data_IF_585324137763
#
_entry.id   IF_585324137763
#
_cell.length_a   1.000
_cell.length_b   1.000
_cell.length_c   1.000
_cell.angle_alpha   90.00
_cell.angle_beta   90.00
_cell.angle_gamma   90.00
#
_symmetry.space_group_name_H-M   'P 1'
#
loop_
_entity.id
_entity.type
_entity.pdbx_description
1 polymer ?
#
# COMPACT_ATOMS: atom_id res chain seq x y z
N UNK A 1 -22.39 -32.47 -8.34
CA UNK A 1 -22.53 -31.41 -9.38
C UNK A 1 -23.92 -30.67 -8.47
N UNK A 2 -23.30 -30.08 -7.72
CA UNK A 2 -24.25 -28.96 -6.73
C UNK A 2 -23.30 -27.92 -6.59
N UNK A 3 -23.81 -26.45 -7.37
CA UNK A 3 -23.25 -25.62 -7.58
C UNK A 3 -24.25 -24.32 -7.00
N UNK A 4 -23.86 -24.21 -5.72
CA UNK A 4 -24.61 -22.67 -4.58
C UNK A 4 -24.13 -21.65 -4.96
N UNK A 5 -24.45 -20.52 -6.14
CA UNK A 5 -24.15 -19.35 -6.50
C UNK A 5 -25.06 -18.84 -5.86
N UNK A 6 -24.30 -17.40 -4.88
CA UNK A 6 -24.49 -16.57 -4.27
C UNK A 6 -24.54 -15.33 -5.30
N UNK A 7 -26.10 -14.57 -5.53
CA UNK A 7 -25.68 -13.31 -6.38
C UNK A 7 -26.78 -12.88 -5.56
N UNK A 8 -26.54 -11.28 -4.93
CA UNK A 8 -27.68 -10.60 -4.19
C UNK A 8 -28.26 -10.23 -5.39
N UNK A 9 -29.75 -10.38 -5.35
CA UNK A 9 -30.67 -9.61 -6.04
C UNK A 9 -31.33 -8.86 -5.23
N UNK A 10 -30.98 -7.52 -5.80
CA UNK A 10 -31.71 -5.78 -5.26
C UNK A 10 -33.25 -5.91 -6.00
N UNK A 11 -34.01 -6.15 -5.82
CA UNK A 11 -35.50 -6.51 -6.58
C UNK A 11 -36.42 -4.45 -6.35
N UNK A 12 -35.83 -3.53 -7.12
CA UNK A 12 -36.93 -2.64 -7.13
C UNK A 12 -38.41 -2.79 -7.65
N UNK A 13 -38.87 -2.73 -7.09
CA UNK A 13 -40.43 -2.95 -7.27
C UNK A 13 -40.60 -1.40 -7.33
N UNK A 14 -41.31 -0.48 -8.78
CA UNK A 14 -41.52 0.83 -9.02
C UNK A 14 -43.11 0.25 -9.02
N UNK A 15 -43.75 0.50 -8.21
CA UNK A 15 -45.21 0.71 -8.35
C UNK A 15 -45.99 2.11 -8.39
N UNK A 16 -46.92 2.23 -9.81
CA UNK A 16 -47.81 3.08 -9.83
C UNK A 16 -49.37 3.03 -9.27
N UNK A 17 -49.39 4.06 -8.52
CA UNK A 17 -50.97 4.07 -8.15
C UNK A 17 -52.08 4.38 -8.81
N UNK A 18 -52.77 4.16 -9.19
CA UNK A 18 -54.31 4.36 -9.69
C UNK A 18 -55.46 4.41 -8.74
N UNK A 19 -56.21 5.19 -8.94
CA UNK A 19 -57.13 5.51 -7.66
C UNK A 19 -58.14 4.30 -7.89
N UNK A 20 -58.19 3.70 -6.75
CA UNK A 20 -59.65 2.84 -6.12
C UNK A 20 -59.95 2.54 -4.19
N UNK A 21 -59.77 3.62 -3.80
CA UNK A 21 -61.15 2.99 -2.60
C UNK A 21 -60.98 2.17 -1.41
N UNK A 22 -59.32 0.82 -1.88
CA UNK A 22 -59.18 0.06 -0.15
C UNK A 22 -57.76 -0.07 0.34
N UNK A 23 -58.24 0.80 1.91
CA UNK A 23 -56.80 0.79 2.62
C UNK A 23 -56.03 -0.54 2.26
N UNK A 24 -54.91 -0.73 1.77
CA UNK A 24 -53.88 -1.16 1.57
C UNK A 24 -52.85 -1.40 3.41
N UNK A 25 -53.02 -2.36 3.71
CA UNK A 25 -52.23 -2.77 4.95
C UNK A 25 -50.61 -2.97 4.51
N UNK A 26 -49.92 -1.65 5.21
CA UNK A 26 -48.15 -1.73 5.27
C UNK A 26 -47.85 -2.93 5.44
N UNK A 27 -47.64 -4.24 4.89
CA UNK A 27 -46.79 -5.49 5.08
C UNK A 27 -45.18 -4.33 5.10
N UNK A 28 -45.02 -4.25 6.35
CA UNK A 28 -43.64 -4.44 6.56
C UNK A 28 -42.61 -5.33 6.34
N UNK A 29 -41.55 -5.36 5.14
CA UNK A 29 -40.83 -6.19 4.71
C UNK A 29 -40.33 -6.84 6.02
N UNK A 30 -40.73 -8.05 6.56
CA UNK A 30 -39.69 -8.64 7.62
C UNK A 30 -38.44 -9.00 6.78
N UNK A 31 -37.24 -8.41 7.32
CA UNK A 31 -36.24 -8.67 6.72
C UNK A 31 -35.66 -9.76 7.67
N UNK A 32 -36.13 -11.12 7.21
CA UNK A 32 -35.59 -12.39 7.58
C UNK A 32 -33.86 -12.28 8.08
N UNK A 33 -33.35 -11.69 9.23
CA UNK A 33 -31.74 -11.49 9.62
C UNK A 33 -31.49 -13.22 9.35
N UNK A 34 -30.85 -13.48 8.73
CA UNK A 34 -30.00 -14.33 8.10
C UNK A 34 -28.88 -14.57 10.04
N UNK A 35 -29.17 -15.43 10.35
CA UNK A 35 -28.17 -15.50 11.37
C UNK A 35 -26.89 -15.80 11.17
N UNK A 36 -26.00 -14.67 11.20
CA UNK A 36 -24.42 -14.57 10.37
C UNK A 36 -23.75 -15.43 11.29
N UNK A 37 -23.53 -16.93 10.83
CA UNK A 37 -22.66 -17.51 11.93
C UNK A 37 -21.52 -17.18 12.65
N UNK A 38 -22.05 -16.71 13.76
CA UNK A 38 -20.57 -15.58 14.19
C UNK A 38 -19.65 -16.42 14.77
N UNK A 39 -18.51 -16.07 14.33
CA UNK A 39 -17.27 -16.20 14.36
C UNK A 39 -16.45 -16.94 15.58
N UNK A 40 -15.90 -17.85 16.22
CA UNK A 40 -15.77 -18.19 17.22
C UNK A 40 -14.14 -18.71 17.19
N UNK A 41 -13.17 -18.74 18.21
CA UNK A 41 -12.09 -19.08 18.41
C UNK A 41 -12.23 -20.84 18.26
N UNK A 42 -12.74 -21.38 17.96
CA UNK A 42 -12.87 -22.80 18.07
C UNK A 42 -11.93 -23.81 16.53
N UNK A 43 -10.96 -23.91 16.75
CA UNK A 43 -10.45 -25.17 15.75
C UNK A 43 -10.57 -26.26 16.16
N UNK A 44 -11.04 -27.30 16.04
CA UNK A 44 -11.04 -28.79 16.37
C UNK A 44 -11.59 -29.31 17.82
N UNK A 45 -10.86 -29.29 18.35
CA UNK A 45 -10.75 -29.69 19.92
C UNK A 45 -10.36 -28.83 20.49
N UNK A 46 -9.31 -27.80 20.29
CA UNK A 46 -9.06 -26.63 20.82
C UNK A 46 -9.93 -25.30 21.00
N UNK A 47 -9.87 -24.24 21.83
CA UNK A 47 -10.51 -23.31 22.22
C UNK A 47 -11.43 -23.51 22.75
N UNK A 48 -12.52 -22.00 23.30
CA UNK A 48 -13.83 -21.80 23.38
C UNK A 48 -14.80 -20.65 23.18
N UNK A 49 -15.89 -20.17 23.19
CA UNK A 49 -16.55 -19.52 23.09
C UNK A 49 -16.21 -18.12 23.49
N UNK A 50 -16.33 -16.96 23.03
CA UNK A 50 -16.13 -16.00 23.22
C UNK A 50 -17.49 -15.23 24.23
N UNK A 51 -17.50 -15.64 25.65
CA UNK A 51 -18.62 -15.02 26.50
C UNK A 51 -18.68 -13.66 26.92
N UNK A 52 -17.94 -12.99 26.43
CA UNK A 52 -18.12 -11.44 26.86
C UNK A 52 -17.93 -10.34 25.19
N UNK A 53 -18.91 -9.38 25.39
CA UNK A 53 -19.37 -8.53 24.26
C UNK A 53 -18.20 -8.40 23.50
N UNK A 54 -18.16 -8.39 22.10
CA UNK A 54 -17.03 -8.71 21.11
C UNK A 54 -17.33 -7.88 19.63
N UNK A 55 -16.22 -7.24 18.88
CA UNK A 55 -16.57 -6.85 17.28
C UNK A 55 -16.51 -7.64 16.38
N UNK A 56 -18.04 -7.95 16.19
CA UNK A 56 -17.90 -9.05 15.46
C UNK A 56 -17.33 -9.14 13.65
N UNK A 57 -17.43 -7.62 13.43
CA UNK A 57 -16.85 -7.15 12.25
C UNK A 57 -15.10 -7.12 11.87
N UNK A 58 -15.10 -7.08 13.06
CA UNK A 58 -13.41 -7.08 12.83
C UNK A 58 -12.92 -8.25 13.15
N UNK A 59 -13.50 -9.00 13.60
CA UNK A 59 -13.28 -10.73 14.05
C UNK A 59 -13.85 -11.60 12.65
N UNK A 60 -14.63 -10.96 12.28
CA UNK A 60 -15.03 -11.28 10.43
C UNK A 60 -13.76 -10.68 9.14
N UNK A 61 -13.06 -10.61 9.63
CA UNK A 61 -11.91 -9.52 8.93
C UNK A 61 -10.70 -10.21 9.20
N UNK A 62 -10.88 -11.10 10.30
CA UNK A 62 -8.97 -11.43 10.48
C UNK A 62 -9.63 -12.94 11.09
N UNK A 63 -10.43 -13.41 10.37
CA UNK A 63 -10.21 -15.30 10.50
C UNK A 63 -9.53 -16.12 11.38
N UNK A 64 -8.18 -15.73 10.56
CA UNK A 64 -6.98 -16.55 11.17
C UNK A 64 -6.26 -15.99 12.34
N UNK A 65 -6.51 -15.12 12.84
CA UNK A 65 -6.41 -13.87 14.11
C UNK A 65 -7.19 -14.69 14.86
N UNK A 66 -8.45 -15.30 14.43
CA UNK A 66 -9.75 -15.97 15.91
C UNK A 66 -9.23 -17.32 15.73
N UNK A 67 -9.45 -18.18 14.81
CA UNK A 67 -9.32 -19.46 14.14
C UNK A 67 -7.82 -19.71 14.18
N UNK A 68 -6.83 -19.70 15.02
CA UNK A 68 -5.18 -19.57 14.36
C UNK A 68 -4.96 -21.02 13.63
N UNK A 69 -4.44 -21.02 12.91
CA UNK A 69 -3.59 -22.12 11.95
C UNK A 69 -2.65 -22.89 13.26
N UNK A 70 -2.95 -24.23 13.21
CA UNK A 70 -2.40 -24.91 13.88
C UNK A 70 -0.64 -25.24 14.44
N UNK A 71 -0.24 -24.07 13.21
CA UNK A 71 1.25 -23.92 12.93
C UNK A 71 1.91 -22.93 13.62
N UNK A 72 1.04 -21.93 13.78
CA UNK A 72 1.09 -20.58 14.10
C UNK A 72 2.06 -21.00 15.97
N UNK A 73 2.82 -20.31 16.48
CA UNK A 73 3.37 -20.69 17.78
C UNK A 73 4.56 -19.64 18.12
N UNK A 74 4.69 -19.60 19.47
CA UNK A 74 5.83 -18.48 19.90
C UNK A 74 4.79 -17.10 19.82
N UNK A 75 5.68 -16.17 20.22
CA UNK A 75 5.73 -14.40 20.41
C UNK A 75 6.08 -13.56 18.93
N UNK A 76 5.28 -13.55 18.02
CA UNK A 76 5.63 -12.51 16.88
C UNK A 76 4.37 -11.64 17.03
N UNK A 77 5.41 -10.11 16.87
CA UNK A 77 4.43 -8.60 17.44
C UNK A 77 3.49 -8.66 16.07
N UNK A 78 2.83 -7.46 16.20
CA UNK A 78 2.35 -7.05 16.05
C UNK A 78 2.91 -6.63 14.20
N UNK A 79 2.18 -7.11 12.49
CA UNK A 79 2.75 -7.02 11.72
C UNK A 79 1.80 -5.89 11.05
N UNK A 80 0.45 -6.05 11.27
CA UNK A 80 -0.39 -5.37 10.17
C UNK A 80 -0.81 -4.64 10.81
N UNK A 81 -1.38 -3.31 10.22
CA UNK A 81 -2.16 -1.77 10.36
C UNK A 81 -3.28 -1.73 9.14
N UNK A 82 -4.39 -1.33 10.08
CA UNK A 82 -5.05 -0.49 8.96
C UNK A 82 -5.21 1.29 8.77
N UNK A 83 -5.20 1.35 7.55
CA UNK A 83 -4.95 3.02 7.66
C UNK A 83 -6.67 3.19 7.83
N UNK A 84 -7.57 2.77 8.21
CA UNK A 84 -9.71 2.69 9.09
C UNK A 84 -8.78 3.01 10.43
N UNK A 85 -7.81 2.68 10.97
CA UNK A 85 -7.83 3.06 12.38
C UNK A 85 -6.53 4.65 12.26
N UNK A 86 -5.62 4.87 11.29
CA UNK A 86 -5.05 6.13 11.38
C UNK A 86 -5.66 7.29 11.51
N UNK A 87 -5.07 8.05 12.35
CA UNK A 87 -5.50 9.71 12.64
C UNK A 87 -5.74 10.14 11.49
N UNK A 88 -7.00 10.82 11.10
CA UNK A 88 -7.37 11.85 9.82
C UNK A 88 -6.65 13.25 10.37
N UNK A 89 -5.81 13.75 9.54
CA UNK A 89 -5.42 14.85 9.47
C UNK A 89 -6.62 15.92 8.28
N UNK A 90 -7.73 16.35 8.49
CA UNK A 90 -8.96 17.11 8.16
C UNK A 90 -8.17 18.10 7.37
N UNK A 91 -8.16 18.77 6.34
CA UNK A 91 -7.18 20.41 6.01
C UNK A 91 -8.67 20.63 4.69
N UNK A 92 -8.16 22.05 4.48
CA UNK A 92 -9.32 22.49 3.14
C UNK A 92 -8.57 21.96 1.75
N UNK A 93 -9.64 21.15 1.76
CA UNK A 93 -9.01 20.51 0.19
C UNK A 93 -8.63 19.80 0.44
N UNK A 94 -8.68 18.61 0.91
CA UNK A 94 -8.11 17.35 1.01
C UNK A 94 -7.84 16.76 2.68
N UNK A 95 -7.24 15.58 2.59
CA UNK A 95 -6.87 15.05 4.42
C UNK A 95 -5.53 14.29 3.56
N UNK A 96 -4.81 13.78 5.43
CA UNK A 96 -3.39 12.85 5.25
C UNK A 96 -4.33 12.17 6.48
N UNK A 97 -3.90 10.87 6.29
CA UNK A 97 -3.24 9.74 7.42
C UNK A 97 -2.63 9.13 7.27
N UNK A 98 -1.55 8.60 8.13
CA UNK A 98 -0.11 8.04 8.50
C UNK A 98 -0.77 6.42 8.72
N UNK A 99 0.34 5.86 8.47
CA UNK A 99 0.95 4.73 9.25
C UNK A 99 2.47 4.98 9.92
N UNK A 100 2.62 4.91 11.12
CA UNK A 100 3.74 5.46 11.94
C UNK A 100 4.02 4.23 12.84
N UNK A 101 5.57 4.21 13.09
CA UNK A 101 5.73 3.25 14.11
C UNK A 101 5.32 3.44 15.46
N UNK A 102 4.64 4.54 15.85
CA UNK A 102 3.53 4.91 17.05
C UNK A 102 2.49 3.62 16.80
N UNK A 103 1.69 3.37 15.52
CA UNK A 103 0.81 3.01 15.25
C UNK A 103 0.92 1.42 15.24
N UNK A 104 2.45 0.93 14.35
CA UNK A 104 2.55 -0.04 13.87
C UNK A 104 4.27 0.17 14.36
N UNK A 105 4.43 -0.78 15.75
CA UNK A 105 5.98 -0.72 16.21
C UNK A 105 6.88 -1.67 15.53
N UNK A 106 6.02 -2.40 14.90
CA UNK A 106 7.30 -3.31 13.96
C UNK A 106 7.96 -2.49 12.82
N UNK A 107 7.26 -1.42 12.55
CA UNK A 107 7.65 -0.69 11.02
C UNK A 107 8.46 -0.03 11.45
N UNK A 108 9.52 0.06 11.91
CA UNK A 108 10.97 0.96 12.20
C UNK A 108 11.53 1.99 10.98
N UNK A 109 11.77 1.44 9.86
CA UNK A 109 12.18 1.35 8.65
C UNK A 109 11.25 1.58 7.63
N UNK A 110 10.09 1.84 8.16
CA UNK A 110 9.02 2.54 7.18
C UNK A 110 7.85 3.60 7.71
N UNK A 111 7.73 4.51 7.10
CA UNK A 111 6.64 5.10 7.75
C UNK A 111 5.56 5.63 5.94
N UNK A 112 4.26 5.37 6.51
CA UNK A 112 3.60 5.72 4.84
C UNK A 112 2.41 6.87 5.09
N UNK A 113 1.64 7.82 4.16
CA UNK A 113 0.79 8.46 4.13
C UNK A 113 -0.42 8.15 3.06
N UNK A 114 -1.33 8.02 3.24
CA UNK A 114 -2.23 7.90 2.56
C UNK A 114 -3.03 9.34 2.24
N UNK A 115 -3.01 10.40 1.34
CA UNK A 115 -3.40 11.49 0.62
C UNK A 115 -4.49 11.63 -0.55
N UNK A 116 -5.32 12.84 0.35
CA UNK A 116 -6.44 13.28 -0.53
C UNK A 116 -6.47 14.76 -1.15
N UNK A 117 -6.37 15.04 -2.38
CA UNK A 117 -6.48 16.38 -3.12
C UNK A 117 -7.53 16.67 -3.59
N UNK A 118 -8.85 17.27 -3.07
CA UNK A 118 -9.54 17.59 -3.97
C UNK A 118 -9.46 18.24 -5.38
N UNK A 119 -9.80 18.97 -7.02
CA UNK A 119 -9.77 19.30 -7.83
C UNK A 119 -9.08 20.74 -7.49
N UNK A 120 -7.91 20.94 -7.68
CA UNK A 120 -7.59 22.32 -7.69
C UNK A 120 -6.40 22.78 -6.55
N UNK A 121 -6.91 21.50 -5.49
CA UNK A 121 -6.22 21.53 -3.99
C UNK A 121 -4.66 21.26 -4.13
N UNK A 122 -3.85 21.89 -3.42
CA UNK A 122 -2.53 21.80 -3.08
C UNK A 122 -2.06 21.18 -1.88
N UNK A 123 -0.97 20.08 -2.32
CA UNK A 123 -0.08 19.75 -1.49
C UNK A 123 1.49 20.35 -1.22
N UNK A 124 1.75 22.23 0.11
CA UNK A 124 2.19 22.90 -0.29
C UNK A 124 3.74 22.44 -0.52
N UNK A 125 4.65 23.57 -1.57
CA UNK A 125 5.91 23.56 -1.74
C UNK A 125 6.89 23.17 -0.44
N UNK A 126 7.34 22.05 -0.35
CA UNK A 126 7.98 21.31 0.40
C UNK A 126 9.34 20.83 -0.07
N UNK A 127 10.21 19.93 0.96
CA UNK A 127 11.13 19.20 0.99
C UNK A 127 11.07 18.45 2.15
N UNK A 128 11.65 17.23 2.33
CA UNK A 128 12.23 16.42 3.30
C UNK A 128 13.52 15.54 3.94
N UNK A 129 14.05 15.09 4.89
CA UNK A 129 15.15 14.24 4.95
C UNK A 129 15.27 12.81 4.66
N UNK A 130 13.97 12.17 3.64
CA UNK A 130 13.85 10.92 3.47
C UNK A 130 13.73 10.54 1.72
N UNK A 131 13.96 9.73 1.46
CA UNK A 131 13.39 9.15 0.42
C UNK A 131 11.92 9.33 0.46
N UNK A 132 11.19 9.69 -1.17
CA UNK A 132 10.07 9.68 -1.09
C UNK A 132 9.26 8.49 -2.11
N UNK A 133 8.92 7.26 -2.08
CA UNK A 133 8.15 6.91 -3.01
C UNK A 133 6.63 7.17 -3.36
N UNK A 134 6.30 7.40 -3.84
CA UNK A 134 4.68 7.63 -4.48
C UNK A 134 3.77 7.31 -5.27
N UNK A 135 2.95 6.26 -5.05
CA UNK A 135 1.64 5.58 -6.40
C UNK A 135 0.20 6.34 -6.26
N UNK A 136 0.28 6.73 -7.38
CA UNK A 136 -1.35 7.45 -7.69
C UNK A 136 -2.39 6.43 -7.21
N UNK A 137 -3.21 6.39 -6.03
CA UNK A 137 -4.24 5.19 -6.25
C UNK A 137 -5.63 5.73 -6.83
N UNK A 138 -5.56 7.16 -6.77
CA UNK A 138 -6.96 7.10 -7.69
C UNK A 138 -6.90 8.54 -8.24
N UNK A 139 -7.62 8.99 -9.27
CA UNK A 139 -7.76 10.36 -9.83
C UNK A 139 -6.10 10.46 -10.74
N UNK A 140 -5.77 11.78 -10.87
CA UNK A 140 -4.71 12.27 -11.58
C UNK A 140 -3.86 13.64 -11.05
N UNK A 141 -2.84 13.38 -10.43
CA UNK A 141 -2.02 14.22 -10.00
C UNK A 141 -0.96 15.67 -10.89
N UNK A 142 -0.50 16.52 -10.34
CA UNK A 142 0.12 17.41 -10.99
C UNK A 142 1.91 17.49 -10.29
N UNK A 143 2.84 17.24 -10.74
CA UNK A 143 3.53 17.33 -9.27
C UNK A 143 4.88 18.28 -10.39
N UNK A 144 5.63 18.98 -9.34
CA UNK A 144 6.39 20.11 -10.13
C UNK A 144 7.31 19.75 -9.11
N UNK A 145 8.81 19.25 -9.10
CA UNK A 145 9.56 19.01 -8.61
C UNK A 145 11.07 19.90 -9.67
N UNK A 146 11.84 20.23 -8.26
CA UNK A 146 13.29 20.79 -8.87
C UNK A 146 14.63 19.93 -8.12
N UNK A 147 15.76 19.44 -8.89
CA UNK A 147 16.83 18.66 -8.92
C UNK A 147 17.84 19.79 -7.70
N UNK A 148 19.07 19.08 -7.40
CA UNK A 148 19.84 20.37 -6.63
C UNK A 148 21.02 21.04 -7.70
N UNK A 149 20.56 19.94 -8.88
CA UNK A 149 21.48 21.05 -10.25
C UNK A 149 20.36 22.11 -11.07
N UNK A 150 19.38 22.55 -10.15
CA UNK A 150 18.83 23.16 -10.60
C UNK A 150 17.64 22.85 -11.94
N UNK A 151 17.55 21.59 -12.44
CA UNK A 151 17.15 20.96 -13.73
C UNK A 151 15.35 21.21 -12.58
N UNK A 152 14.16 21.15 -13.82
CA UNK A 152 12.83 20.84 -13.25
C UNK A 152 12.30 19.81 -13.83
N UNK A 153 11.44 19.53 -13.66
CA UNK A 153 10.27 18.52 -13.91
C UNK A 153 9.01 18.97 -13.87
N UNK A 154 8.15 18.64 -14.76
CA UNK A 154 7.01 19.25 -14.34
C UNK A 154 5.70 18.26 -14.97
N UNK A 155 4.96 17.15 -14.34
CA UNK A 155 4.56 16.42 -14.66
C UNK A 155 2.84 15.71 -14.57
N UNK A 156 2.04 15.47 -14.99
CA UNK A 156 0.95 14.67 -14.71
C UNK A 156 1.29 12.97 -14.09
N UNK A 157 1.10 12.44 -13.36
CA UNK A 157 0.55 11.28 -12.47
C UNK A 157 -0.75 10.93 -13.11
N UNK A 158 -1.26 10.03 -13.30
CA UNK A 158 -2.85 9.58 -13.60
C UNK A 158 -2.58 8.08 -12.58
N UNK A 159 -3.77 7.53 -11.90
CA UNK A 159 -3.89 6.11 -11.45
C UNK A 159 -2.92 4.90 -11.93
N UNK A 160 -2.06 4.56 -11.02
CA UNK A 160 -1.20 3.45 -11.35
C UNK A 160 0.29 4.50 -11.32
N UNK A 161 0.89 5.45 -11.50
CA UNK A 161 1.58 5.72 -12.05
C UNK A 161 2.79 6.25 -10.47
N UNK A 162 3.90 6.38 -10.68
CA UNK A 162 5.06 6.00 -9.48
C UNK A 162 6.12 7.40 -9.70
N UNK A 163 6.10 7.56 -8.63
CA UNK A 163 7.21 8.73 -8.68
C UNK A 163 8.00 8.56 -7.37
N UNK A 164 9.37 9.02 -7.66
CA UNK A 164 10.63 8.87 -6.73
C UNK A 164 11.52 10.28 -6.39
N UNK A 165 11.01 10.60 -5.15
CA UNK A 165 11.89 11.44 -4.61
C UNK A 165 13.01 11.32 -4.11
N UNK A 166 14.45 11.67 -4.28
CA UNK A 166 15.75 11.40 -3.47
C UNK A 166 15.29 12.14 -2.73
N UNK A 167 15.78 12.58 -0.95
CA UNK A 167 15.71 12.74 0.12
C UNK A 167 16.53 14.30 -0.50
N UNK A 168 15.63 15.49 0.31
CA UNK A 168 15.91 17.11 -0.11
C UNK A 168 15.28 17.60 -1.19
N UNK A 169 15.10 16.79 -2.54
CA UNK A 169 14.77 17.43 -3.65
C UNK A 169 13.07 18.18 -3.22
N UNK A 170 13.34 19.32 -3.86
CA UNK A 170 11.66 20.45 -3.70
C UNK A 170 10.75 20.06 -4.57
N UNK A 171 9.76 19.73 -3.87
CA UNK A 171 8.55 19.28 -4.39
C UNK A 171 6.53 19.95 -4.18
N UNK A 172 6.59 19.87 -4.87
CA UNK A 172 4.64 20.43 -4.75
C UNK A 172 3.93 19.56 -5.47
N UNK A 173 2.82 19.21 -5.40
CA UNK A 173 1.47 18.33 -5.41
C UNK A 173 0.22 19.15 -6.01
N UNK A 174 -0.25 18.87 -6.92
CA UNK A 174 -2.22 19.21 -7.24
C UNK A 174 -2.79 18.46 -7.68
N UNK A 175 -3.95 18.35 -6.99
CA UNK A 175 -4.95 17.31 -7.59
C UNK A 175 -5.98 18.03 -8.76
N UNK A 176 -6.27 17.01 -10.08
CA UNK A 176 -6.53 17.42 -11.21
C UNK A 176 -7.53 17.11 -11.30
N UNK A 177 -7.97 15.99 -10.67
CA UNK A 177 -9.71 15.46 -11.22
C UNK A 177 -10.29 15.31 -10.40
N UNK A 178 -11.99 15.41 -10.85
CA UNK A 178 -12.79 15.51 -9.49
C UNK A 178 -13.89 13.99 -9.65
N UNK A 179 -13.80 13.47 -8.38
CA UNK A 179 -14.41 14.35 -6.78
C UNK A 179 -12.69 14.54 -6.50
N UNK A 180 -11.71 14.06 -7.13
CA UNK A 180 -10.46 14.61 -6.50
C UNK A 180 -8.99 13.50 -6.98
N UNK A 181 -8.08 13.51 -6.57
CA UNK A 181 -6.40 12.50 -6.53
C UNK A 181 -6.29 12.03 -5.19
N UNK A 182 -6.31 10.46 -5.12
CA UNK A 182 -5.30 10.05 -4.06
C UNK A 182 -4.35 9.32 -4.64
N UNK A 183 -3.29 9.52 -3.14
CA UNK A 183 -1.92 8.43 -3.61
C UNK A 183 -1.26 8.32 -2.14
N UNK A 184 -0.58 7.29 -2.10
CA UNK A 184 0.28 6.49 -1.39
C UNK A 184 1.72 6.86 -1.60
N UNK A 185 1.82 7.35 -0.32
CA UNK A 185 3.37 7.66 0.02
C UNK A 185 4.23 6.66 0.50
N UNK A 186 5.04 6.58 0.45
CA UNK A 186 6.21 5.73 1.79
C UNK A 186 7.69 6.37 1.46
N UNK A 187 7.67 6.28 2.95
CA UNK A 187 9.34 6.69 3.35
C UNK A 187 10.29 5.83 3.88
N UNK A 188 11.51 5.79 4.03
CA UNK A 188 12.38 5.03 4.61
C UNK A 188 12.74 5.42 5.94
N UNK A 189 11.61 5.49 6.41
CA UNK A 189 12.13 5.44 8.06
C UNK A 189 10.65 5.51 8.55
N UNK A 190 10.76 4.60 9.93
CA UNK A 190 9.50 4.58 10.35
C UNK A 190 8.84 5.25 11.30
N UNK A 191 9.57 6.42 11.42
CA UNK A 191 8.37 7.81 11.80
C UNK A 191 8.97 8.89 11.47
N UNK A 192 8.05 9.11 10.26
CA UNK A 192 8.43 10.38 9.63
C UNK A 192 8.67 11.45 10.33
N UNK A 193 7.81 12.06 11.71
CA UNK A 193 7.85 13.25 12.02
C UNK A 193 9.13 13.49 12.90
N UNK A 194 9.18 12.41 13.67
CA UNK A 194 10.80 12.40 14.56
C UNK A 194 11.95 12.13 13.97
N UNK A 195 12.39 11.58 12.72
CA UNK A 195 13.20 11.20 12.09
C UNK A 195 13.29 12.30 10.86
N UNK A 196 12.47 13.33 10.32
CA UNK A 196 12.33 14.05 9.51
C UNK A 196 11.01 14.87 9.87
N UNK A 197 10.93 16.02 9.05
CA UNK A 197 9.76 17.07 9.10
C UNK A 197 9.52 17.24 7.62
N UNK A 198 8.38 17.83 7.73
CA UNK A 198 7.93 18.45 6.11
C UNK A 198 8.79 19.80 6.14
N UNK A 199 9.01 20.21 5.49
CA UNK A 199 9.63 21.59 5.52
C UNK A 199 9.03 22.31 4.14
N UNK A 200 8.19 23.03 4.91
CA UNK A 200 6.88 23.97 4.15
C UNK A 200 7.49 25.68 3.73
N UNK A 201 7.68 25.45 2.16
CA UNK A 201 8.13 27.13 1.91
C UNK A 201 7.76 28.40 2.61
N UNK A 202 6.32 28.38 2.61
CA UNK A 202 5.72 29.36 3.22
C UNK A 202 5.71 29.26 4.78
N UNK A 203 6.10 28.28 5.40
CA UNK A 203 6.58 28.38 6.88
C UNK A 203 7.66 29.04 7.17
N UNK A 204 8.22 28.51 6.32
CA UNK A 204 10.23 29.04 6.31
C UNK A 204 9.96 30.52 6.30
N UNK A 205 9.46 30.98 5.24
CA UNK A 205 9.49 32.22 4.95
C UNK A 205 8.70 33.10 5.93
N UNK A 206 7.49 32.58 6.06
CA UNK A 206 7.57 33.92 7.64
C UNK A 206 8.02 33.60 8.98
N UNK A 207 8.80 32.53 8.86
CA UNK A 207 10.20 32.31 10.10
C UNK A 207 11.57 33.17 9.36
N UNK A 208 11.78 33.97 8.56
CA UNK A 208 12.49 34.51 8.12
C UNK A 208 12.35 36.16 8.33
N UNK A 209 13.59 36.31 8.42
CA UNK A 209 13.39 38.10 8.62
C UNK A 209 13.26 38.98 7.44
N UNK A 210 12.25 40.04 7.51
CA UNK A 210 11.97 40.32 6.62
C UNK A 210 12.98 41.25 5.21
N UNK A 211 14.51 41.65 6.08
CA UNK A 211 15.55 42.21 5.61
C UNK A 211 15.89 41.41 5.03
N UNK A 212 16.17 40.04 4.97
CA UNK A 212 16.89 38.86 4.54
C UNK A 212 16.11 38.54 3.63
N UNK A 213 14.48 38.22 3.49
CA UNK A 213 13.69 38.17 2.25
C UNK A 213 14.44 39.27 1.20
N UNK A 214 14.12 40.21 1.53
CA UNK A 214 14.39 41.40 0.93
C UNK A 214 15.52 41.19 -0.23
N UNK A 215 16.30 41.01 0.72
CA UNK A 215 17.89 41.19 0.41
C UNK A 215 18.14 39.89 -0.48
N UNK A 216 17.42 38.36 -0.38
CA UNK A 216 17.75 37.49 -1.23
C UNK A 216 17.18 37.45 -2.47
N UNK A 217 15.92 38.10 -2.20
CA UNK A 217 14.77 37.99 -3.65
C UNK A 217 15.24 39.60 -4.21
N UNK A 218 16.09 40.58 -3.65
CA UNK A 218 16.42 41.65 -4.52
C UNK A 218 14.82 42.53 -4.40
N UNK A 219 14.11 42.44 -3.50
CA UNK A 219 13.01 42.94 -3.74
C UNK A 219 13.05 44.54 -2.31
N UNK A 220 11.42 45.11 -2.81
CA UNK A 220 11.46 45.68 -0.82
C UNK A 220 11.26 44.81 0.10
N UNK A 221 11.29 45.40 1.31
CA UNK A 221 11.11 44.45 2.69
C UNK A 221 9.36 44.43 2.96
N UNK A 222 8.88 45.35 2.10
CA UNK A 222 7.13 45.31 2.00
C UNK A 222 6.75 44.06 1.45
N UNK A 223 7.27 43.36 0.37
CA UNK A 223 6.83 42.42 -0.89
C UNK A 223 6.33 41.35 0.05
N UNK A 224 6.67 40.92 0.93
CA UNK A 224 5.96 39.69 1.52
C UNK A 224 5.17 39.86 3.25
N UNK A 225 4.66 40.59 2.73
CA UNK A 225 3.70 41.40 3.94
C UNK A 225 2.36 40.54 4.02
N UNK A 226 1.89 39.86 2.43
CA UNK A 226 1.03 39.31 2.85
C UNK A 226 0.99 37.74 2.28
N UNK A 227 2.84 37.37 2.44
CA UNK A 227 2.50 35.77 3.51
C UNK A 227 1.40 35.56 3.80
N UNK A 228 0.74 34.21 3.75
CA UNK A 228 -0.04 33.56 4.77
C UNK A 228 0.50 33.35 6.03
N UNK A 229 0.21 33.61 7.37
CA UNK A 229 0.23 33.57 8.51
C UNK A 229 0.42 32.17 9.05
N UNK A 230 -0.23 31.47 8.54
CA UNK A 230 -0.24 29.83 8.71
C UNK A 230 -0.73 29.20 7.32
N UNK A 231 0.10 27.79 6.94
CA UNK A 231 -0.80 27.22 5.90
C UNK A 231 -0.84 25.86 6.37
N UNK A 232 -2.07 24.92 6.21
CA UNK A 232 -2.06 23.70 6.56
C UNK A 232 -1.09 23.09 5.21
N UNK A 233 -0.75 21.60 5.44
CA UNK A 233 0.06 21.04 4.92
C UNK A 233 -0.34 20.54 3.22
N UNK A 234 -1.98 20.85 3.34
CA UNK A 234 -2.66 20.80 1.96
C UNK A 234 -3.59 22.07 2.15
N UNK A 235 -4.23 22.84 1.09
CA UNK A 235 -5.09 23.81 1.02
C UNK A 235 -5.60 24.48 -0.48
N UNK A 236 -6.93 24.78 -1.01
CA UNK A 236 -7.32 25.00 -1.66
C UNK A 236 -6.93 26.09 -2.42
N UNK A 237 -6.78 25.57 -4.06
CA UNK A 237 -5.98 25.99 -5.13
C UNK A 237 -6.69 26.00 -5.93
N UNK A 238 -6.47 27.29 -7.36
CA UNK A 238 -6.69 27.12 -8.48
C UNK A 238 -5.98 26.49 -9.28
N UNK A 239 -6.74 25.70 -10.36
CA UNK A 239 -5.81 24.78 -11.59
C UNK A 239 -4.61 25.08 -12.24
N UNK A 240 -3.31 24.79 -11.98
CA UNK A 240 -2.54 25.41 -12.69
C UNK A 240 -1.93 25.44 -14.16
N UNK A 241 -2.16 26.40 -14.73
CA UNK A 241 -2.45 26.41 -16.52
C UNK A 241 -0.63 27.18 -17.01
N UNK A 242 -0.12 27.20 -16.32
CA UNK A 242 1.65 27.45 -16.44
C UNK A 242 2.48 26.27 -16.68
N UNK A 243 3.58 26.97 -17.36
CA UNK A 243 4.49 25.67 -17.99
C UNK A 243 5.64 26.39 -17.67
N UNK A 244 7.17 26.18 -17.16
CA UNK A 244 8.38 26.52 -16.76
C UNK A 244 9.37 25.94 -17.61
N UNK A 245 10.74 26.71 -17.98
CA UNK A 245 11.51 26.67 -18.19
C UNK A 245 12.62 26.59 -17.05
N UNK A 246 13.44 25.39 -16.96
CA UNK A 246 14.91 25.80 -15.89
C UNK A 246 15.69 26.05 -17.16
N UNK A 247 16.46 27.04 -17.03
CA UNK A 247 18.02 27.40 -17.95
C UNK A 247 18.99 26.22 -17.24
N UNK A 248 18.68 25.43 -16.45
CA UNK A 248 19.85 24.07 -16.59
C UNK A 248 19.01 22.72 -16.92
N UNK A 249 18.05 22.69 -17.31
CA UNK A 249 17.39 21.61 -17.99
C UNK A 249 16.27 20.94 -17.69
N UNK A 250 15.80 20.17 -18.15
CA UNK A 250 14.79 19.05 -17.54
C UNK A 250 15.29 17.73 -16.86
N UNK A 251 14.58 17.13 -15.75
CA UNK A 251 14.27 15.71 -15.20
C UNK A 251 13.70 14.67 -16.51
N UNK A 252 14.39 14.17 -16.78
CA UNK A 252 13.72 13.66 -18.24
C UNK A 252 15.16 11.98 -18.59
N UNK A 253 14.13 11.06 -19.22
CA UNK A 253 15.40 9.74 -19.08
C UNK A 253 15.46 9.07 -18.06
N UNK A 254 16.98 8.44 -17.89
CA UNK A 254 17.48 8.01 -16.13
C UNK A 254 17.67 8.99 -15.29
N UNK A 255 16.84 10.30 -15.33
CA UNK A 255 17.09 11.14 -13.96
C UNK A 255 16.01 11.98 -14.27
N UNK A 256 14.66 11.56 -14.79
CA UNK A 256 13.37 11.86 -14.66
C UNK A 256 12.57 10.93 -12.62
N UNK A 257 12.37 12.00 -12.20
CA UNK A 257 11.43 11.32 -11.01
C UNK A 257 10.03 10.70 -11.12
N UNK A 258 9.34 10.55 -12.79
CA UNK A 258 8.43 10.30 -12.96
C UNK A 258 8.75 8.46 -13.56
N UNK A 259 7.85 7.77 -13.30
CA UNK A 259 7.79 5.94 -13.86
C UNK A 259 6.54 5.95 -14.27
N UNK A 260 5.95 6.08 -15.39
CA UNK A 260 5.03 5.93 -15.93
C UNK A 260 4.05 4.21 -16.03
N UNK A 261 4.51 3.95 -14.56
CA UNK A 261 3.66 2.14 -14.36
C UNK A 261 2.44 1.80 -14.97
N UNK A 262 1.58 2.96 -15.09
CA UNK A 262 -0.09 2.63 -15.71
C UNK A 262 0.35 2.24 -17.08
N UNK A 263 1.05 2.78 -17.65
CA UNK A 263 1.43 2.06 -19.38
C UNK A 263 2.00 1.13 -19.32
N UNK A 264 2.63 0.58 -18.57
CA UNK A 264 3.36 -0.60 -18.73
C UNK A 264 2.57 -1.87 -18.29
N UNK A 265 3.10 -3.03 -19.38
CA UNK A 265 2.38 -4.08 -18.92
C UNK A 265 3.08 -4.95 -17.81
N UNK A 266 1.93 -5.65 -16.66
CA UNK A 266 2.82 -6.74 -15.82
C UNK A 266 3.02 -7.96 -16.30
N UNK A 267 3.86 -8.25 -16.14
CA UNK A 267 4.98 -9.83 -16.36
C UNK A 267 3.98 -10.70 -15.70
N UNK A 268 3.62 -11.48 -16.95
CA UNK A 268 3.10 -13.28 -15.55
C UNK A 268 3.86 -13.95 -15.07
N UNK A 269 3.56 -14.32 -13.83
CA UNK A 269 4.72 -14.80 -13.32
C UNK A 269 5.00 -16.26 -13.68
N UNK A 270 5.90 -17.21 -13.37
CA UNK A 270 5.93 -18.19 -14.03
C UNK A 270 5.34 -19.65 -13.23
N UNK A 271 4.79 -19.32 -12.39
CA UNK A 271 4.28 -20.24 -11.50
C UNK A 271 2.79 -19.84 -12.04
N UNK A 272 2.62 -19.19 -12.74
CA UNK A 272 1.37 -19.36 -13.50
C UNK A 272 0.15 -18.38 -12.54
N UNK A 273 0.38 -18.37 -10.80
CA UNK A 273 -0.42 -17.60 -10.42
C UNK A 273 -1.33 -16.28 -10.41
N UNK A 274 -0.58 -15.60 -10.96
CA UNK A 274 -0.59 -14.08 -11.14
C UNK A 274 0.21 -12.94 -12.03
N UNK A 275 0.29 -11.75 -11.67
CA UNK A 275 1.07 -11.32 -12.48
C UNK A 275 2.07 -10.03 -11.81
N UNK A 276 2.74 -9.45 -11.87
CA UNK A 276 3.92 -8.60 -11.16
C UNK A 276 4.75 -7.34 -11.98
N UNK A 277 5.06 -6.34 -11.76
CA UNK A 277 6.09 -5.45 -12.14
C UNK A 277 6.67 -5.11 -11.25
N UNK A 278 8.15 -5.16 -11.43
CA UNK A 278 9.19 -4.76 -10.66
C UNK A 278 9.79 -3.04 -10.72
N UNK A 279 9.65 -2.03 -10.09
CA UNK A 279 9.90 -1.22 -10.09
C UNK A 279 11.49 -0.66 -9.64
N UNK A 280 12.43 -0.59 -9.61
CA UNK A 280 13.84 -0.74 -9.24
C UNK A 280 14.79 0.18 -9.68
N UNK A 281 16.11 -0.09 -9.35
CA UNK A 281 17.04 0.86 -9.97
C UNK A 281 17.31 0.69 -11.72
N UNK A 282 16.73 -0.48 -11.95
CA UNK A 282 17.38 -1.32 -13.46
C UNK A 282 16.25 -0.74 -14.09
N UNK A 283 15.32 -0.30 -14.04
CA UNK A 283 14.46 0.38 -14.71
C UNK A 283 14.07 1.97 -14.36
N UNK A 284 14.20 2.38 -13.29
CA UNK A 284 14.36 3.33 -12.89
C UNK A 284 15.07 4.13 -12.07
N UNK A 285 16.60 4.39 -12.74
CA UNK A 285 17.43 4.81 -12.35
C UNK A 285 17.96 5.57 -11.17
N UNK A 286 16.97 6.33 -10.53
CA UNK A 286 17.01 7.32 -9.47
C UNK A 286 16.70 6.47 -8.34
N UNK A 287 16.11 5.31 -8.18
CA UNK A 287 15.63 4.63 -7.12
C UNK A 287 17.07 4.16 -6.30
N UNK A 288 17.46 4.43 -5.13
CA UNK A 288 18.73 4.83 -4.29
C UNK A 288 17.98 3.32 -2.96
N UNK A 289 16.79 3.51 -2.72
CA UNK A 289 15.97 2.98 -2.02
C UNK A 289 14.42 2.68 -1.77
N UNK A 290 13.52 2.04 -1.81
CA UNK A 290 11.81 1.41 -1.42
C UNK A 290 11.70 1.37 -2.84
N UNK A 291 12.68 0.20 -3.59
CA UNK A 291 12.55 -0.73 -4.61
C UNK A 291 11.15 -1.25 -4.75
N UNK A 292 10.66 -1.41 -5.51
CA UNK A 292 8.98 -1.85 -5.34
C UNK A 292 8.64 -3.28 -6.25
N UNK A 293 7.61 -4.14 -5.87
CA UNK A 293 6.66 -5.32 -6.62
C UNK A 293 5.54 -4.58 -6.34
N UNK A 294 4.69 -4.66 -7.54
CA UNK A 294 2.81 -4.33 -7.58
C UNK A 294 3.02 -5.83 -8.22
N UNK A 295 1.70 -6.23 -7.21
CA UNK A 295 1.46 -7.95 -7.55
C UNK A 295 -0.02 -8.18 -7.58
N UNK A 296 -0.48 -8.92 -8.88
CA UNK A 296 -1.73 -9.33 -9.01
C UNK A 296 -1.86 -10.82 -8.87
N UNK A 297 -2.39 -11.33 -7.93
CA UNK A 297 -2.75 -12.90 -7.12
C UNK A 297 -3.89 -13.24 -7.56
N UNK A 298 -3.69 -14.25 -8.57
CA UNK A 298 -5.35 -15.02 -8.96
C UNK A 298 -6.16 -15.66 -7.63
N UNK A 299 -7.35 -15.89 -7.52
CA UNK A 299 -8.25 -16.57 -6.99
C UNK A 299 -7.29 -17.93 -6.47
N UNK A 300 -7.39 -18.34 -5.44
CA UNK A 300 -6.69 -19.92 -4.91
C UNK A 300 -5.26 -19.68 -4.90
N UNK A 301 -4.57 -18.46 -5.80
CA UNK A 301 -3.27 -18.55 -5.79
C UNK A 301 -2.40 -17.77 -4.76
N UNK A 302 -1.24 -18.11 -4.83
CA UNK A 302 -0.54 -17.32 -3.72
C UNK A 302 1.40 -16.75 -4.31
N UNK A 303 1.70 -15.80 -3.54
CA UNK A 303 3.21 -15.42 -3.59
C UNK A 303 3.92 -16.88 -2.93
N UNK A 304 4.90 -17.44 -3.36
CA UNK A 304 5.16 -18.50 -2.93
C UNK A 304 6.20 -18.30 -1.54
N UNK A 305 6.35 -19.55 -1.02
CA UNK A 305 7.13 -19.43 -0.22
C UNK A 305 8.59 -18.76 0.14
N UNK A 306 8.53 -17.71 0.80
CA UNK A 306 10.21 -16.71 -0.14
C UNK A 306 11.17 -16.34 1.37
N UNK A 307 12.02 -15.28 1.36
CA UNK A 307 12.45 -14.29 2.32
C UNK A 307 12.49 -13.30 1.38
N UNK A 308 13.73 -12.09 2.03
CA UNK A 308 14.04 -11.11 0.87
C UNK A 308 15.50 -10.77 1.87
N UNK A 309 16.36 -11.22 1.20
CA UNK A 309 17.95 -11.16 2.05
C UNK A 309 18.16 -9.62 1.88
N UNK A 310 17.60 -8.69 1.42
CA UNK A 310 18.06 -7.01 1.41
C UNK A 310 17.54 -6.06 2.03
N UNK A 311 16.56 -6.02 2.61
CA UNK A 311 16.33 -5.83 3.88
C UNK A 311 14.63 -6.22 4.06
N UNK A 312 13.98 -5.36 5.31
CA UNK A 312 12.69 -5.16 5.21
C UNK A 312 11.48 -5.03 4.48
N UNK A 313 10.64 -5.79 4.40
CA UNK A 313 9.42 -5.49 3.39
C UNK A 313 8.07 -5.01 3.92
N UNK A 314 7.97 -3.68 3.47
CA UNK A 314 6.68 -3.15 3.79
C UNK A 314 5.54 -2.98 2.54
N UNK A 315 4.16 -3.51 2.77
CA UNK A 315 3.30 -3.85 2.15
C UNK A 315 1.62 -3.41 2.31
N UNK A 316 1.21 -3.03 1.05
CA UNK A 316 0.03 -2.17 1.15
C UNK A 316 -1.45 -3.21 0.32
N UNK A 317 -1.94 -3.18 1.20
CA UNK A 317 -2.99 -3.89 0.32
C UNK A 317 -4.27 -3.52 -0.27
N UNK A 318 -4.07 -2.97 -1.70
CA UNK A 318 -5.23 -2.30 -2.59
C UNK A 318 -6.43 -2.71 -3.00
N UNK A 319 -6.76 -3.70 -2.72
CA UNK A 319 -7.79 -4.98 -3.07
C UNK A 319 -7.77 -6.08 -2.69
N UNK A 320 -8.63 -7.01 -3.14
CA UNK A 320 -8.42 -8.48 -2.13
C UNK A 320 -8.53 -8.57 -1.04
N UNK A 321 -8.59 -9.76 -0.89
CA UNK A 321 -8.37 -10.70 0.84
C UNK A 321 -7.19 -11.50 0.66
N UNK A 322 -6.36 -11.21 1.47
CA UNK A 322 -4.90 -12.06 1.93
C UNK A 322 -5.31 -12.91 3.10
N UNK A 323 -4.53 -13.70 3.00
CA UNK A 323 -3.66 -14.19 4.35
C UNK A 323 -2.05 -14.27 4.66
N UNK A 324 -1.32 -14.13 5.42
CA UNK A 324 0.07 -14.15 5.27
C UNK A 324 0.61 -14.82 6.37
N UNK A 325 1.44 -15.66 6.73
CA UNK A 325 2.59 -16.24 7.59
C UNK A 325 3.43 -15.55 7.59
N UNK A 326 4.00 -15.34 8.74
CA UNK A 326 5.77 -14.90 8.78
C UNK A 326 6.08 -15.53 10.23
N UNK A 327 7.54 -16.14 9.39
CA UNK A 327 8.26 -17.24 10.15
C UNK A 327 9.53 -16.15 10.40
N UNK A 328 10.03 -15.96 11.80
CA UNK A 328 10.94 -15.08 12.41
C UNK A 328 12.07 -16.54 12.71
N UNK A 329 11.94 -17.65 13.00
CA UNK A 329 12.81 -18.66 13.36
C UNK A 329 12.63 -19.22 14.65
N UNK A 330 13.22 -20.04 15.12
CA UNK A 330 13.23 -20.40 16.35
C UNK A 330 11.32 -20.94 17.07
N UNK A 331 10.59 -21.35 15.76
CA UNK A 331 9.43 -21.59 15.96
C UNK A 331 8.55 -20.97 15.96
N UNK A 332 8.97 -19.60 15.83
CA UNK A 332 7.76 -18.36 15.82
C UNK A 332 7.51 -17.90 14.81
N UNK A 333 6.13 -17.98 14.53
CA UNK A 333 5.51 -17.85 13.40
C UNK A 333 3.70 -17.31 13.60
N UNK A 334 3.47 -16.27 12.71
CA UNK A 334 1.94 -15.65 13.11
C UNK A 334 1.69 -15.58 11.86
N UNK A 335 0.15 -15.90 11.44
CA UNK A 335 -0.72 -15.73 10.46
C UNK A 335 -1.87 -14.14 10.40
N UNK A 336 -1.67 -13.55 9.65
CA UNK A 336 -3.06 -12.56 9.27
C UNK A 336 -3.44 -12.63 7.73
N UNK A 337 -4.72 -12.15 8.34
CA UNK A 337 -5.58 -11.84 7.52
C UNK A 337 -5.35 -10.10 7.03
N UNK A 338 -5.69 -10.22 5.73
CA UNK A 338 -5.58 -8.64 4.95
C UNK A 338 -6.66 -8.11 4.04
N UNK A 339 -6.66 -7.02 4.21
CA UNK A 339 -7.64 -6.47 3.06
C UNK A 339 -7.63 -5.08 2.56
N UNK A 340 -8.03 -4.87 1.80
CA UNK A 340 -8.05 -3.00 1.33
C UNK A 340 -8.35 -2.09 2.33
N UNK A 341 -6.87 -1.79 2.18
CA UNK A 341 -6.47 -0.35 2.77
C UNK A 341 -5.57 -1.03 3.96
N UNK A 342 -5.29 -2.14 4.50
CA UNK A 342 -4.37 -2.41 5.40
C UNK A 342 -2.86 -2.64 4.49
N UNK A 343 -1.61 -2.67 5.56
CA UNK A 343 -0.63 -1.96 5.51
C UNK A 343 -0.12 -3.35 6.59
N UNK A 344 1.38 -3.65 5.76
CA UNK A 344 2.13 -4.99 6.79
C UNK A 344 3.54 -4.47 6.53
N UNK A 345 4.63 -4.86 7.90
CA UNK A 345 5.97 -4.92 7.73
C UNK A 345 6.61 -6.09 8.03
N UNK A 346 6.89 -6.97 7.34
CA UNK A 346 7.89 -8.34 7.35
C UNK A 346 9.03 -7.92 7.28
N UNK A 347 9.71 -8.18 8.62
CA UNK A 347 11.08 -8.38 9.23
C UNK A 347 12.26 -9.02 8.13
N UNK A 348 13.55 -8.47 8.09
CA UNK A 348 14.16 -8.97 7.09
C UNK A 348 14.55 -10.43 7.30
N UNK A 349 14.87 -10.87 6.27
CA UNK A 349 15.09 -12.18 6.33
C UNK A 349 13.82 -13.07 6.79
N UNK A 350 12.95 -12.89 7.07
CA UNK A 350 11.54 -13.80 7.87
C UNK A 350 11.44 -14.67 6.29
N UNK A 351 11.03 -16.04 6.92
CA UNK A 351 10.14 -16.40 5.63
C UNK A 351 9.38 -16.67 5.82
N UNK A 352 7.93 -16.48 4.63
CA UNK A 352 6.66 -15.75 4.33
C UNK A 352 5.94 -16.35 3.39
N UNK A 353 4.44 -16.24 3.20
CA UNK A 353 4.00 -15.86 1.75
C UNK A 353 2.46 -15.85 2.14
N UNK A 354 2.28 -15.28 0.76
CA UNK A 354 0.81 -14.18 0.99
C UNK A 354 0.37 -14.66 -0.11
N UNK A 355 -1.40 -15.85 0.40
CA UNK A 355 -2.47 -16.23 -0.46
C UNK A 355 -3.49 -15.10 -0.29
N UNK A 356 -4.05 -15.31 -1.66
CA UNK A 356 -5.03 -14.98 -2.35
C UNK A 356 -6.54 -16.10 -1.51
N UNK A 357 -7.31 -15.43 -0.47
CA UNK A 357 -8.38 -16.02 0.24
C UNK A 357 -9.25 -15.73 -0.32
N UNK A 358 -9.43 -15.41 -1.38
CA UNK A 358 -11.10 -14.96 -2.20
C UNK A 358 -11.46 -16.18 -3.55
N UNK A 359 -12.41 -16.12 -2.92
CA UNK A 359 -12.76 -17.21 -3.99
C UNK A 359 -13.04 -17.02 -5.68
N UNK A 360 -12.86 -15.26 -5.84
CA UNK A 360 -13.21 -15.22 -7.35
C UNK A 360 -12.25 -13.89 -7.33
N UNK A 361 -11.98 -12.75 -6.80
CA UNK A 361 -11.27 -11.87 -6.62
C UNK A 361 -9.96 -11.83 -6.91
N UNK A 362 -9.19 -11.10 -7.48
CA UNK A 362 -8.00 -11.20 -8.23
C UNK A 362 -7.36 -10.00 -6.45
N UNK A 363 -6.51 -10.65 -5.57
CA UNK A 363 -5.79 -9.82 -5.14
C UNK A 363 -4.52 -8.99 -5.81
N UNK A 364 -4.63 -7.63 -4.97
CA UNK A 364 -3.68 -6.91 -5.53
C UNK A 364 -3.49 -6.08 -4.53
N UNK A 365 -1.72 -6.17 -4.39
CA UNK A 365 -0.92 -5.20 -3.28
C UNK A 365 0.73 -4.87 -4.25
N UNK A 366 1.17 -4.09 -2.85
CA UNK A 366 2.40 -3.72 -3.15
C UNK A 366 3.42 -4.53 -2.31
N UNK A 367 4.51 -4.89 -2.81
CA UNK A 367 5.55 -5.01 -1.77
C UNK A 367 6.66 -3.73 -1.92
N UNK A 368 7.04 -3.29 -0.99
CA UNK A 368 8.44 -2.11 -1.26
C UNK A 368 9.42 -2.61 -0.20
N UNK A 369 10.68 -2.45 -0.39
CA UNK A 369 11.54 -3.09 0.18
C UNK A 369 12.99 -1.81 0.23
N UNK A 370 12.96 -1.81 1.39
CA UNK A 370 14.62 -1.06 2.00
C UNK A 370 15.69 -1.08 1.27
N UNK A 371 16.13 -1.40 -0.10
CA UNK A 371 16.88 -1.41 -1.12
C UNK A 371 16.39 -0.74 -2.65
N UNK A 372 17.71 -1.11 -3.06
CA UNK A 372 17.53 -0.28 -4.64
C UNK A 372 17.24 -1.33 -5.84
N UNK A 373 17.11 -2.58 -4.77
CA UNK A 373 16.59 -3.34 -5.97
C UNK A 373 15.18 -4.72 -5.68
N UNK A 374 14.73 -5.07 -6.29
CA UNK A 374 14.02 -6.23 -5.60
C UNK A 374 15.02 -7.20 -5.73
N UNK A 375 14.64 -8.24 -4.54
CA UNK A 375 15.54 -9.64 -4.38
C UNK A 375 15.15 -10.16 -3.58
N UNK A 376 14.33 -11.21 -3.99
CA UNK A 376 13.97 -12.70 -2.85
C UNK A 376 14.38 -13.71 -3.00
N UNK A 377 14.51 -14.91 -2.31
CA UNK A 377 14.97 -16.10 -2.57
C UNK A 377 13.74 -17.20 -2.06
N UNK A 378 13.67 -17.91 -3.15
CA UNK A 378 12.55 -19.15 -3.24
C UNK A 378 13.06 -20.04 -2.58
N UNK A 379 11.92 -20.61 -1.72
CA UNK A 379 11.76 -22.32 -1.22
C UNK A 379 12.05 -23.06 -1.88
N UNK A 380 11.00 -23.17 -2.86
CA UNK A 380 10.78 -24.38 -3.83
C UNK A 380 12.78 -24.48 -4.51
N UNK A 381 12.88 -23.30 -5.56
CA UNK A 381 13.98 -23.48 -5.77
C UNK A 381 15.02 -24.08 -5.07
N UNK A 382 15.32 -23.66 -4.25
CA UNK A 382 16.49 -23.78 -3.31
C UNK A 382 16.25 -25.40 -2.78
N UNK A 383 15.61 -25.81 -2.15
CA UNK A 383 15.14 -27.20 -2.61
C UNK A 383 15.33 -28.24 -3.30
N UNK A 384 14.95 -27.62 -5.05
CA UNK A 384 15.02 -28.34 -5.75
C UNK A 384 16.52 -27.99 -6.70
N UNK A 385 17.26 -27.33 -6.34
CA UNK A 385 18.90 -26.84 -6.53
C UNK A 385 19.87 -27.74 -5.52
N UNK A 386 19.41 -28.12 -4.45
CA UNK A 386 20.16 -28.80 -3.24
C UNK A 386 20.06 -29.91 -3.38
N UNK A 387 21.36 -31.25 -3.53
CA UNK A 387 21.46 -32.42 -3.96
C UNK A 387 20.12 -33.15 -2.98
N UNK A 388 19.19 -33.75 -3.75
CA UNK A 388 18.30 -34.62 -3.55
C UNK A 388 17.83 -35.60 -2.76
N UNK A 389 19.20 -36.33 -2.22
CA UNK A 389 18.96 -36.96 -1.21
C UNK A 389 19.76 -36.48 0.31
N UNK A 390 20.24 -35.21 -0.04
CA UNK A 390 20.62 -34.40 1.49
C UNK A 390 19.24 -33.59 1.94
N UNK A 391 18.09 -33.23 1.04
CA UNK A 391 17.06 -32.47 1.01
C UNK A 391 16.09 -33.60 1.39
N UNK A 392 16.16 -34.74 0.92
CA UNK A 392 15.34 -35.79 1.32
C UNK A 392 15.63 -36.38 2.97
N UNK A 393 16.88 -36.29 3.34
CA UNK A 393 16.75 -36.55 4.54
C UNK A 393 16.74 -35.38 5.64
N UNK A 394 17.09 -34.34 5.58
CA UNK A 394 16.63 -32.94 6.12
C UNK A 394 15.10 -32.62 6.02
N UNK A 395 14.54 -33.19 5.26
CA UNK A 395 12.70 -32.53 5.52
C UNK A 395 12.36 -33.92 5.66
N UNK A 396 12.83 -35.25 6.06
CA UNK A 396 12.54 -36.57 5.90
C UNK A 396 11.16 -36.98 5.00
N UNK A 397 11.39 -37.00 3.51
CA UNK A 397 10.22 -37.32 2.21
C UNK A 397 11.33 -37.85 1.77
N UNK A 398 10.53 -38.89 0.50
CA UNK A 398 11.58 -39.36 -0.31
C UNK A 398 12.46 -38.70 -1.54
N UNK A 399 13.25 -39.31 -1.91
CA UNK A 399 14.57 -38.50 -3.04
C UNK A 399 13.56 -38.19 -4.40
N UNK A 400 12.53 -38.90 -4.51
CA UNK A 400 11.67 -39.16 -5.93
C UNK A 400 11.00 -37.57 -5.29
N UNK A 401 10.21 -37.38 -4.17
CA UNK A 401 9.49 -36.04 -3.95
C UNK A 401 10.36 -34.79 -4.25
N UNK A 402 12.10 -35.04 -3.49
CA UNK A 402 12.67 -33.97 -3.95
C UNK A 402 12.66 -33.54 -5.10
N UNK A 403 12.86 -34.66 -5.94
CA UNK A 403 13.17 -34.46 -7.19
C UNK A 403 11.71 -34.06 -8.43
N UNK A 404 10.86 -34.06 -7.93
CA UNK A 404 9.82 -33.75 -8.53
C UNK A 404 9.43 -31.81 -7.67
N UNK A 405 9.96 -31.23 -6.85
CA UNK A 405 10.63 -29.81 -6.99
C UNK A 405 11.12 -28.71 -8.16
N UNK A 406 10.37 -27.61 -8.44
CA UNK A 406 11.19 -26.84 -9.34
C UNK A 406 12.23 -26.08 -9.23
N UNK A 407 13.01 -26.24 -10.03
CA UNK A 407 14.51 -25.21 -10.08
C UNK A 407 14.12 -23.83 -11.03
N UNK A 408 12.91 -23.80 -11.34
CA UNK A 408 12.93 -22.34 -11.91
C UNK A 408 11.82 -21.92 -11.04
N UNK A 409 12.03 -20.88 -10.84
CA UNK A 409 10.69 -20.13 -9.78
C UNK A 409 9.46 -19.61 -10.06
N UNK A 410 8.92 -20.08 -9.25
CA UNK A 410 7.13 -19.78 -9.32
C UNK A 410 6.94 -18.30 -9.13
N UNK A 411 7.52 -17.50 -8.35
CA UNK A 411 7.36 -16.08 -7.91
C UNK A 411 5.21 -16.13 -7.49
N UNK A 412 4.71 -16.54 -8.16
CA UNK A 412 3.66 -16.35 -7.82
C UNK A 412 3.00 -18.00 -8.20
N UNK A 413 2.62 -18.89 -7.85
CA UNK A 413 1.99 -20.21 -7.77
C UNK A 413 0.81 -20.49 -7.74
N UNK A 414 -0.45 -20.85 -8.41
CA UNK A 414 -1.19 -21.70 -8.79
C UNK A 414 -1.90 -22.62 -7.42
N UNK A 415 -2.88 -22.77 -6.75
CA UNK A 415 -3.45 -23.44 -6.29
C UNK A 415 -3.54 -24.75 -6.69
N UNK A 416 -3.34 -25.86 -6.22
CA UNK A 416 -4.04 -27.02 -6.75
C UNK A 416 -5.92 -26.86 -6.73
N UNK A 417 -6.80 -27.01 -7.89
CA UNK A 417 -7.93 -27.30 -7.70
C UNK A 417 -7.92 -29.04 -6.91
#
# INVERSE_FOLDING_TARGET
MKTTIFSTVILYVVLTAALNGKRTKHLRPVLERREEQVLQPIVGDKGAEILVPKNHAIDSQNRDSLQVPPSDAGLVMNLKWSFSQSMMNLQQGGFVRQQVASDLPSSQDFSSAQNHLAKGAIRQMHWHSLNEWGLVTAGSVLIAAVSNEGKNQVFRADKGDIWYFPKGQGHTIQGLTDPGAEYLLVFDAGDFDSTSRTLNVADWLIHTPPSVLAKNFGVSNNTFKTLPKALGSIFRGNLSSGSILSPYGKLEGNSSYHFQASKMPMKDAPGGGGKYMIVDKNNFPIITSLAAMIVEVKPGAMRELHWHPTGVEWLYFESGYARATVWLGGGNARTFDFEAGDTAVFPDNSGHYVENTHPTETLRYLEIFQSDKVVDFGLEQWLALTPPDLVAQILNVSVETVKSFKSERGILVKGKE
#
